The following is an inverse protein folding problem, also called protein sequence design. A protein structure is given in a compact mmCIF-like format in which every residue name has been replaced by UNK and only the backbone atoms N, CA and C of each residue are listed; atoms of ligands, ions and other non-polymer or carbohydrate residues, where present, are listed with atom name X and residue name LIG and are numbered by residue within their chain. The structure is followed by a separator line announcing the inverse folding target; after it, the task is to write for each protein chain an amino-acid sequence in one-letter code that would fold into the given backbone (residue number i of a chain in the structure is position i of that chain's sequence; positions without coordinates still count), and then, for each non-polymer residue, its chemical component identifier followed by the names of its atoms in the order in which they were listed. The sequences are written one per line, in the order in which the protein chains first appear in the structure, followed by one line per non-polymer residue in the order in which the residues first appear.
data_IF_153630174892
#
_entry.id   IF_153630174892
#
_cell.length_a   1.000
_cell.length_b   1.000
_cell.length_c   1.000
_cell.angle_alpha   90.00
_cell.angle_beta   90.00
_cell.angle_gamma   90.00
#
_symmetry.space_group_name_H-M   'P 1'
#
loop_
_entity.id
_entity.type
_entity.pdbx_description
1 polymer ?
#
# COMPACT_ATOMS: atom_id res chain seq x y z
N UNK A 1 -8.53 60.68 -10.84
CA UNK A 1 -7.54 60.44 -11.08
C UNK A 1 -7.78 58.82 -10.76
N UNK A 2 -7.97 58.33 -12.02
CA UNK A 2 -7.76 57.13 -11.66
C UNK A 2 -6.53 56.39 -12.25
N UNK A 3 -6.73 55.40 -10.35
CA UNK A 3 -5.08 54.23 -10.29
C UNK A 3 -4.60 53.41 -11.42
N UNK A 4 -3.46 53.31 -11.61
CA UNK A 4 -3.38 52.74 -12.79
C UNK A 4 -3.70 50.82 -12.30
N UNK A 5 -4.56 50.25 -12.98
CA UNK A 5 -5.37 48.97 -12.71
C UNK A 5 -4.05 48.00 -12.67
N UNK A 6 -3.27 47.90 -12.29
CA UNK A 6 -2.09 47.01 -12.23
C UNK A 6 -3.05 45.61 -12.54
N UNK A 7 -2.17 44.92 -14.30
CA UNK A 7 -2.79 44.09 -14.53
C UNK A 7 -2.17 43.13 -13.65
N UNK A 8 -3.00 42.12 -13.15
CA UNK A 8 -2.32 40.87 -12.19
C UNK A 8 -2.17 40.29 -13.09
N UNK A 9 -1.20 39.16 -12.84
CA UNK A 9 -0.58 37.57 -13.44
C UNK A 9 -1.89 36.67 -12.82
N UNK A 10 -2.00 35.78 -14.17
CA UNK A 10 -3.47 35.23 -14.62
C UNK A 10 -3.13 33.93 -13.38
N UNK A 11 -2.25 33.16 -13.17
CA UNK A 11 -2.27 31.69 -12.56
C UNK A 11 -0.58 31.55 -11.35
N UNK A 12 -0.89 31.08 -10.30
CA UNK A 12 0.33 30.51 -9.32
C UNK A 12 0.29 29.02 -9.13
N UNK A 13 1.26 28.43 -9.99
CA UNK A 13 1.42 26.91 -9.37
C UNK A 13 2.14 26.15 -8.18
N UNK A 14 1.53 25.88 -7.04
CA UNK A 14 1.95 25.59 -6.03
C UNK A 14 2.14 24.01 -6.01
N UNK A 15 3.22 23.21 -5.90
CA UNK A 15 3.62 21.77 -5.95
C UNK A 15 3.74 20.99 -4.28
N UNK A 16 2.95 20.61 -3.75
CA UNK A 16 2.87 19.88 -2.72
C UNK A 16 4.02 18.58 -2.43
N UNK A 17 4.61 18.69 -1.93
CA UNK A 17 5.20 16.99 -1.59
C UNK A 17 4.55 15.94 -0.26
N UNK A 18 4.32 15.42 -0.46
CA UNK A 18 3.80 14.48 0.34
C UNK A 18 4.41 13.91 1.86
N UNK A 19 4.29 14.27 2.52
CA UNK A 19 5.09 14.12 4.09
C UNK A 19 4.74 12.64 4.65
N UNK A 20 5.37 12.03 5.37
CA UNK A 20 5.85 10.81 6.01
C UNK A 20 4.86 10.56 6.36
N UNK A 21 4.19 8.86 6.30
CA UNK A 21 3.19 8.37 6.81
C UNK A 21 3.44 8.06 8.67
N UNK A 22 2.47 9.05 9.33
CA UNK A 22 2.61 8.61 10.64
C UNK A 22 1.78 7.16 11.08
N UNK A 23 2.99 6.34 11.77
CA UNK A 23 2.69 5.62 12.65
C UNK A 23 1.09 4.95 12.66
N UNK A 24 0.55 4.15 12.00
CA UNK A 24 -1.30 3.83 12.59
C UNK A 24 -0.91 2.38 13.12
N UNK A 25 -2.11 2.83 13.75
CA UNK A 25 -2.48 1.21 15.08
C UNK A 25 -3.08 0.39 14.19
N UNK A 26 -2.91 0.35 12.88
CA UNK A 26 -3.95 -0.44 12.08
C UNK A 26 -3.62 -2.22 12.11
N UNK A 27 -2.17 -1.84 12.32
CA UNK A 27 -1.76 -3.44 12.68
C UNK A 27 -2.32 -4.56 13.54
N UNK A 28 -2.94 -4.00 14.45
CA UNK A 28 -3.86 -5.20 15.64
C UNK A 28 -4.84 -5.56 15.11
N UNK A 29 -6.10 -5.36 14.25
CA UNK A 29 -6.99 -5.33 13.94
C UNK A 29 -7.00 -6.69 12.58
N UNK A 30 -5.68 -6.43 11.73
CA UNK A 30 -5.07 -7.63 10.53
C UNK A 30 -4.00 -8.69 11.48
N UNK A 31 -3.76 -8.55 12.88
CA UNK A 31 -2.77 -9.80 13.62
C UNK A 31 -3.76 -10.46 13.88
N UNK A 32 -5.20 -10.11 14.01
CA UNK A 32 -6.49 -11.04 15.05
C UNK A 32 -7.09 -11.57 13.80
N UNK A 33 -7.46 -11.50 12.04
CA UNK A 33 -7.57 -12.02 11.39
C UNK A 33 -6.87 -12.91 10.80
N UNK A 34 -5.57 -12.65 10.78
CA UNK A 34 -4.38 -13.84 10.31
C UNK A 34 -4.08 -14.97 11.26
N UNK A 35 -4.66 -14.56 12.74
CA UNK A 35 -4.45 -15.69 13.62
C UNK A 35 -5.76 -16.38 13.98
N UNK A 36 -6.53 -15.56 13.07
CA UNK A 36 -8.40 -16.68 13.18
C UNK A 36 -8.25 -17.87 11.89
N UNK A 37 -7.38 -17.20 11.15
CA UNK A 37 -7.14 -18.05 9.82
C UNK A 37 -6.49 -19.09 9.91
N UNK A 38 -5.21 -18.88 10.60
CA UNK A 38 -4.07 -19.72 11.49
C UNK A 38 -4.87 -21.38 12.16
N UNK A 39 -5.68 -20.55 13.11
CA UNK A 39 -7.02 -21.29 14.53
C UNK A 39 -7.65 -22.15 13.11
N UNK A 40 -8.36 -21.31 11.92
CA UNK A 40 -9.37 -22.46 11.42
C UNK A 40 -8.67 -23.48 10.96
N UNK A 41 -7.08 -23.44 9.92
CA UNK A 41 -6.34 -24.48 9.65
C UNK A 41 -6.29 -25.40 10.77
N UNK A 42 -5.81 -25.29 11.91
CA UNK A 42 -4.94 -25.88 12.78
C UNK A 42 -6.41 -26.68 13.28
N UNK A 43 -7.87 -26.29 13.48
CA UNK A 43 -9.12 -27.19 14.07
C UNK A 43 -9.35 -28.32 13.42
N UNK A 44 -9.32 -28.35 11.63
CA UNK A 44 -9.18 -29.47 10.88
C UNK A 44 -8.55 -30.39 11.68
N UNK A 45 -6.70 -30.15 12.00
CA UNK A 45 -6.41 -31.54 12.38
C UNK A 45 -6.52 -31.65 13.74
N UNK A 46 -7.17 -31.25 14.42
CA UNK A 46 -8.00 -31.31 15.84
C UNK A 46 -9.26 -32.20 15.60
N UNK A 47 -9.84 -32.28 14.90
CA UNK A 47 -11.03 -33.38 14.09
C UNK A 47 -10.82 -34.26 13.30
N UNK A 48 -9.41 -34.73 13.00
CA UNK A 48 -8.44 -35.71 12.19
C UNK A 48 -8.39 -36.76 13.66
N UNK A 49 -7.48 -35.99 14.39
CA UNK A 49 -6.95 -36.62 15.81
C UNK A 49 -8.34 -37.39 16.48
N UNK A 50 -9.08 -36.79 16.51
CA UNK A 50 -10.71 -37.13 17.36
C UNK A 50 -10.96 -38.47 16.59
N UNK A 51 -11.04 -38.72 15.15
CA UNK A 51 -11.41 -39.36 14.41
C UNK A 51 -11.22 -41.02 14.50
N UNK A 52 -9.43 -40.67 14.63
CA UNK A 52 -8.35 -41.36 14.46
C UNK A 52 -8.54 -42.53 15.62
N UNK A 53 -9.06 -41.61 16.98
CA UNK A 53 -9.51 -42.21 18.16
C UNK A 53 -10.81 -43.07 18.53
N UNK A 54 -11.77 -42.61 17.96
CA UNK A 54 -12.69 -43.19 18.14
C UNK A 54 -12.83 -44.52 17.26
N UNK A 55 -11.77 -44.97 16.05
CA UNK A 55 -11.51 -46.15 15.48
C UNK A 55 -11.11 -47.16 16.30
N UNK A 56 -10.42 -47.18 17.79
CA UNK A 56 -9.95 -48.10 18.51
C UNK A 56 -11.50 -48.54 18.74
N UNK A 57 -11.66 -50.25 18.72
CA UNK A 57 -12.28 -51.05 19.39
C UNK A 57 -12.61 -51.02 20.85
N UNK A 58 -13.71 -50.14 21.65
CA UNK A 58 -14.22 -50.61 23.06
C UNK A 58 -13.07 -51.47 23.74
N UNK A 59 -12.66 -51.55 25.03
CA UNK A 59 -12.36 -52.38 25.91
C UNK A 59 -13.42 -53.47 26.26
N UNK A 60 -13.13 -54.66 26.19
CA UNK A 60 -14.10 -55.76 26.86
C UNK A 60 -14.88 -54.96 28.77
N UNK A 61 -16.01 -55.11 28.55
CA UNK A 61 -16.77 -53.92 29.11
C UNK A 61 -17.13 -54.96 30.98
N UNK A 62 -16.74 -55.91 31.23
CA UNK A 62 -17.40 -56.82 32.06
C UNK A 62 -17.25 -56.84 33.43
N UNK A 63 -16.83 -55.29 33.94
CA UNK A 63 -15.99 -55.35 35.49
C UNK A 63 -16.04 -53.72 35.73
N UNK A 64 -16.06 -52.68 34.88
CA UNK A 64 -15.85 -51.37 35.54
C UNK A 64 -16.88 -50.44 35.17
N UNK A 65 -17.54 -49.67 36.90
CA UNK A 65 -18.61 -49.10 37.49
C UNK A 65 -18.52 -48.23 35.90
N UNK A 66 -19.80 -47.71 35.66
CA UNK A 66 -20.31 -46.37 34.59
C UNK A 66 -19.53 -45.25 34.94
N UNK A 67 -19.49 -44.91 36.04
CA UNK A 67 -19.05 -43.62 36.80
C UNK A 67 -17.32 -43.57 36.56
N UNK A 68 -16.20 -44.74 36.67
CA UNK A 68 -15.15 -44.30 36.88
C UNK A 68 -14.83 -44.73 35.15
N UNK A 69 -15.69 -45.56 33.97
CA UNK A 69 -15.78 -44.97 32.98
C UNK A 69 -15.76 -43.90 32.40
N UNK A 70 -16.97 -42.47 32.90
CA UNK A 70 -16.77 -41.50 32.93
C UNK A 70 -15.53 -41.04 33.16
N UNK A 71 -15.52 -40.80 34.12
CA UNK A 71 -13.90 -40.44 34.57
C UNK A 71 -12.72 -40.68 34.06
N UNK A 72 -12.73 -41.68 33.73
CA UNK A 72 -11.43 -42.20 33.21
C UNK A 72 -11.62 -41.31 31.73
N UNK A 73 -12.67 -41.54 30.91
CA UNK A 73 -12.65 -40.68 29.62
C UNK A 73 -13.12 -39.40 29.59
N UNK A 74 -13.02 -38.98 30.41
CA UNK A 74 -12.99 -37.42 30.72
C UNK A 74 -11.65 -36.94 30.87
N UNK A 75 -10.58 -37.88 31.96
CA UNK A 75 -9.44 -37.56 32.08
C UNK A 75 -8.87 -37.78 30.55
N UNK A 76 -8.71 -38.75 29.87
CA UNK A 76 -8.21 -39.01 28.67
C UNK A 76 -8.30 -37.72 27.13
N UNK A 77 -9.88 -37.35 27.44
CA UNK A 77 -10.31 -36.13 26.81
C UNK A 77 -9.42 -34.70 26.83
N UNK A 78 -9.26 -34.59 28.54
CA UNK A 78 -8.59 -33.45 28.75
C UNK A 78 -7.24 -33.43 28.48
N UNK A 79 -6.47 -34.76 28.32
CA UNK A 79 -4.92 -34.98 28.11
C UNK A 79 -4.75 -35.09 26.55
N UNK A 80 -5.61 -35.39 25.72
CA UNK A 80 -5.40 -35.02 24.64
C UNK A 80 -5.81 -33.76 24.03
N UNK A 81 -6.75 -33.23 24.96
CA UNK A 81 -6.43 -31.42 24.62
C UNK A 81 -5.26 -30.86 25.01
N UNK A 82 -4.76 -31.45 25.68
CA UNK A 82 -3.83 -30.49 26.75
C UNK A 82 -2.64 -31.24 25.58
N UNK A 83 -2.28 -32.16 25.30
CA UNK A 83 -1.09 -32.36 24.26
C UNK A 83 -1.60 -31.60 23.00
N UNK A 84 -2.37 -31.45 22.31
CA UNK A 84 -3.35 -30.63 21.66
C UNK A 84 -2.41 -29.15 21.40
N UNK A 85 -3.03 -28.49 22.42
CA UNK A 85 -2.96 -27.36 22.70
C UNK A 85 -1.22 -27.38 22.57
N UNK A 86 -0.26 -27.81 23.53
CA UNK A 86 0.94 -27.78 23.75
C UNK A 86 1.35 -27.66 22.20
N UNK A 87 1.13 -28.06 21.29
CA UNK A 87 1.38 -28.88 19.87
C UNK A 87 1.42 -27.34 19.17
N UNK A 88 0.20 -26.85 19.37
CA UNK A 88 -0.16 -25.83 18.50
C UNK A 88 0.50 -24.63 18.95
N UNK A 89 0.88 -24.46 20.37
CA UNK A 89 1.48 -23.06 20.76
C UNK A 89 3.01 -23.99 20.49
N UNK A 90 3.39 -24.55 20.34
CA UNK A 90 4.47 -25.13 19.63
C UNK A 90 4.56 -24.53 18.67
N UNK A 91 3.41 -24.95 17.09
CA UNK A 91 3.69 -24.59 15.70
C UNK A 91 3.37 -23.16 15.54
N UNK A 92 2.47 -22.35 16.36
CA UNK A 92 2.65 -21.03 16.34
C UNK A 92 3.94 -20.19 16.89
N UNK A 93 4.54 -20.79 17.66
CA UNK A 93 6.20 -19.87 18.33
C UNK A 93 6.55 -20.37 16.80
N UNK A 94 7.13 -21.81 16.53
CA UNK A 94 8.02 -22.05 15.42
C UNK A 94 7.33 -20.95 14.22
N UNK A 95 5.96 -21.19 13.58
CA UNK A 95 5.90 -19.66 12.96
C UNK A 95 6.54 -18.09 13.21
N UNK A 96 5.91 -18.17 13.84
CA UNK A 96 6.57 -16.42 14.18
C UNK A 96 7.74 -16.23 14.37
N UNK A 97 8.58 -17.37 14.53
CA UNK A 97 9.79 -17.60 14.84
C UNK A 97 10.35 -17.44 13.34
N UNK A 98 9.96 -18.54 12.38
CA UNK A 98 10.53 -17.80 11.04
C UNK A 98 10.08 -16.78 10.66
N UNK A 99 9.06 -16.25 10.67
CA UNK A 99 8.26 -15.11 9.72
C UNK A 99 9.34 -13.57 10.86
N UNK A 100 9.73 -13.72 11.92
CA UNK A 100 10.25 -12.44 11.87
C UNK A 100 11.54 -11.79 11.91
N UNK A 101 12.30 -12.79 10.92
CA UNK A 101 13.26 -12.49 10.37
C UNK A 101 12.77 -11.73 8.82
N UNK A 102 11.97 -12.16 8.51
CA UNK A 102 11.01 -11.21 6.87
C UNK A 102 10.30 -9.97 7.27
N UNK A 103 9.88 -10.11 8.08
CA UNK A 103 8.98 -9.14 8.79
C UNK A 103 10.22 -7.71 9.43
N UNK A 104 11.08 -8.19 9.98
CA UNK A 104 12.45 -7.13 10.83
C UNK A 104 12.95 -6.63 9.13
N UNK A 105 13.43 -7.60 8.17
CA UNK A 105 13.75 -7.35 6.69
C UNK A 105 12.91 -6.14 6.40
N UNK A 106 11.78 -6.37 5.53
CA UNK A 106 10.87 -5.59 5.17
C UNK A 106 10.77 -4.09 6.22
N UNK A 107 10.58 -4.19 7.68
CA UNK A 107 10.83 -3.41 8.26
C UNK A 107 11.95 -2.47 7.81
N UNK A 108 13.07 -2.72 7.90
CA UNK A 108 14.21 -2.39 7.73
C UNK A 108 14.92 -1.53 5.87
N UNK A 109 14.10 -2.33 5.41
CA UNK A 109 13.91 -1.76 3.66
C UNK A 109 12.76 -0.82 3.39
N UNK A 110 11.97 -0.70 4.01
CA UNK A 110 10.68 0.26 4.12
C UNK A 110 11.59 1.69 5.41
N UNK A 111 12.36 2.16 5.90
CA UNK A 111 13.14 2.59 6.46
C UNK A 111 14.33 2.88 5.57
N UNK A 112 15.09 2.25 4.76
CA UNK A 112 15.63 2.46 4.28
C UNK A 112 15.30 3.45 2.69
N UNK A 113 13.77 3.51 2.53
CA UNK A 113 12.86 3.91 1.09
C UNK A 113 12.69 5.50 1.56
N UNK A 114 12.53 4.96 3.05
CA UNK A 114 12.40 6.53 3.60
C UNK A 114 13.10 7.63 3.77
N UNK A 115 14.53 7.06 4.66
CA UNK A 115 16.02 7.48 4.23
C UNK A 115 16.38 8.22 2.87
N UNK A 116 16.32 7.63 1.83
CA UNK A 116 16.58 7.90 0.66
C UNK A 116 15.56 8.50 -0.36
N UNK A 117 14.17 9.05 0.13
CA UNK A 117 13.13 9.70 -0.32
C UNK A 117 13.33 11.14 0.47
N UNK A 118 13.66 11.02 1.52
CA UNK A 118 14.20 12.04 2.50
C UNK A 118 15.06 12.56 2.23
N UNK A 119 16.36 12.04 1.39
CA UNK A 119 17.42 12.46 1.03
C UNK A 119 17.48 13.02 -0.10
N UNK A 120 16.17 12.54 -0.92
CA UNK A 120 16.01 13.28 -2.72
C UNK A 120 15.74 14.73 -2.64
N UNK A 121 14.29 13.94 -1.55
CA UNK A 121 13.56 15.66 -1.21
C UNK A 121 14.76 16.94 -0.72
N UNK A 122 15.48 16.45 0.12
CA UNK A 122 16.43 17.73 0.74
C UNK A 122 16.81 18.30 -0.39
N UNK A 123 17.73 17.42 -1.24
CA UNK A 123 18.31 17.68 -2.16
C UNK A 123 18.07 18.57 -3.10
N UNK A 124 16.52 17.47 -3.67
CA UNK A 124 16.11 19.09 -4.44
C UNK A 124 15.61 20.33 -4.23
N UNK A 125 14.77 20.56 -2.62
CA UNK A 125 14.86 21.41 -1.80
C UNK A 125 15.70 22.24 -1.71
N UNK A 126 17.27 21.83 -1.65
CA UNK A 126 18.37 22.15 -1.87
C UNK A 126 18.62 23.69 -3.19
N UNK A 127 18.16 22.82 -4.45
CA UNK A 127 18.68 23.42 -5.57
C UNK A 127 17.26 24.50 -6.29
N UNK A 128 16.36 23.93 -5.64
CA UNK A 128 14.99 24.73 -5.48
C UNK A 128 14.29 25.17 -4.24
N UNK A 129 15.10 26.23 -3.62
CA UNK A 129 14.69 26.68 -2.19
C UNK A 129 13.25 27.32 -2.34
N UNK A 130 12.82 26.70 -1.24
CA UNK A 130 11.11 26.91 -0.56
C UNK A 130 11.33 28.84 -0.15
N UNK A 131 11.29 29.57 -1.26
CA UNK A 131 11.15 31.22 -1.24
C UNK A 131 9.57 31.07 -0.56
N UNK A 132 8.97 30.78 0.38
CA UNK A 132 7.65 31.24 1.56
C UNK A 132 7.71 32.93 1.41
N UNK A 133 8.60 33.51 1.85
CA UNK A 133 8.43 34.85 1.80
C UNK A 133 8.21 35.74 0.45
N UNK A 134 8.73 34.79 -0.63
CA UNK A 134 8.55 35.43 -2.07
C UNK A 134 7.25 35.31 -1.85
N UNK A 135 6.75 33.80 -1.87
CA UNK A 135 4.97 33.35 -2.48
C UNK A 135 4.52 33.98 -1.38
N UNK A 136 4.44 34.63 -0.38
CA UNK A 136 3.90 35.51 0.62
C UNK A 136 3.60 36.90 0.01
N UNK A 137 4.73 37.40 -0.72
CA UNK A 137 4.96 38.25 -1.48
C UNK A 137 3.91 38.51 -2.55
N UNK A 138 3.93 37.41 -3.39
CA UNK A 138 3.76 37.37 -4.75
C UNK A 138 2.17 36.69 -5.21
N UNK A 139 1.72 36.79 -4.31
CA UNK A 139 0.28 35.25 -3.94
C UNK A 139 -0.68 36.44 -4.36
N UNK A 140 -0.44 37.88 -3.87
CA UNK A 140 -0.95 39.59 -4.17
C UNK A 140 -0.86 39.72 -5.33
N UNK A 141 0.00 39.08 -6.23
CA UNK A 141 0.09 39.87 -7.60
C UNK A 141 -0.49 39.07 -8.61
N UNK A 142 -1.42 37.49 -8.01
CA UNK A 142 -1.59 36.51 -8.80
C UNK A 142 -3.56 36.47 -8.83
N UNK A 143 -4.16 36.12 -9.83
CA UNK A 143 -5.90 36.36 -9.91
C UNK A 143 -6.31 34.42 -9.26
N UNK A 144 -5.26 33.39 -9.27
CA UNK A 144 -5.50 32.18 -9.19
C UNK A 144 -4.05 31.62 -8.50
N UNK A 145 -4.30 30.69 -7.83
CA UNK A 145 -3.21 29.79 -7.40
C UNK A 145 -4.04 28.42 -7.25
N UNK A 146 -3.23 27.36 -8.45
CA UNK A 146 -3.59 25.89 -8.71
C UNK A 146 -2.78 24.80 -7.75
N UNK A 147 -2.48 24.22 -6.69
CA UNK A 147 -1.68 23.36 -5.68
C UNK A 147 -1.94 22.30 -6.93
N UNK A 148 -0.75 21.15 -6.76
CA UNK A 148 -0.30 20.09 -6.91
C UNK A 148 -0.17 19.13 -6.19
N UNK A 149 -0.34 17.78 -6.24
CA UNK A 149 0.65 16.93 -5.31
C UNK A 149 1.44 16.27 -6.53
N UNK A 150 2.58 15.96 -5.57
CA UNK A 150 3.25 14.67 -6.46
C UNK A 150 3.45 13.77 -5.58
N UNK A 151 2.87 12.89 -6.29
CA UNK A 151 2.51 11.41 -5.92
C UNK A 151 3.26 10.59 -6.89
N UNK A 152 4.09 10.07 -6.31
CA UNK A 152 5.27 8.67 -6.87
C UNK A 152 6.09 9.24 -7.72
N UNK A 153 5.94 10.60 -8.63
CA UNK A 153 7.00 10.89 -9.21
C UNK A 153 8.29 11.33 -8.87
N UNK A 154 9.62 10.61 -9.57
CA UNK A 154 10.71 11.20 -9.61
C UNK A 154 11.24 12.56 -9.95
N UNK A 155 11.17 13.27 -9.02
CA UNK A 155 11.43 15.08 -9.58
C UNK A 155 12.78 15.06 -10.86
N UNK A 156 13.60 14.01 -10.28
CA UNK A 156 14.64 14.09 -11.42
C UNK A 156 14.70 13.38 -13.00
N UNK A 157 13.16 12.81 -12.75
CA UNK A 157 12.57 12.55 -14.72
C UNK A 157 12.41 13.48 -15.43
N UNK A 158 13.16 12.76 -16.66
CA UNK A 158 13.52 13.67 -17.87
C UNK A 158 12.00 14.18 -18.03
N UNK A 159 10.79 13.13 -18.27
CA UNK A 159 9.50 13.70 -18.41
C UNK A 159 8.90 15.14 -16.82
N UNK A 160 9.74 14.62 -16.12
CA UNK A 160 9.20 16.09 -15.12
C UNK A 160 9.99 17.23 -15.64
N UNK A 161 11.40 17.03 -15.57
CA UNK A 161 11.67 18.69 -16.53
C UNK A 161 11.60 19.21 -17.24
N UNK A 162 10.81 17.87 -18.67
CA UNK A 162 10.42 18.63 -19.35
C UNK A 162 8.79 19.36 -19.06
N UNK A 163 8.04 18.59 -18.32
CA UNK A 163 6.54 19.14 -17.98
C UNK A 163 7.17 20.56 -17.16
N UNK A 164 8.13 20.77 -16.15
CA UNK A 164 8.08 22.14 -15.58
C UNK A 164 8.94 23.22 -16.29
N UNK A 165 9.54 22.78 -17.86
CA UNK A 165 10.25 23.11 -18.93
C UNK A 165 8.92 23.97 -20.01
N UNK A 166 8.35 22.80 -20.06
CA UNK A 166 6.88 23.33 -21.06
C UNK A 166 5.89 24.52 -20.37
N UNK A 167 5.91 24.27 -18.97
CA UNK A 167 5.55 25.43 -17.97
C UNK A 167 5.91 26.66 -18.27
N UNK A 168 7.45 26.64 -18.28
CA UNK A 168 8.67 27.94 -18.19
C UNK A 168 8.59 28.59 -19.74
N UNK A 169 8.35 28.03 -20.77
CA UNK A 169 8.49 27.98 -22.25
C UNK A 169 7.18 28.16 -22.89
N UNK A 170 5.59 28.38 -22.03
CA UNK A 170 4.72 29.14 -22.60
C UNK A 170 4.10 30.49 -22.18
N UNK A 171 5.42 30.65 -23.06
CA UNK A 171 5.77 32.67 -23.35
C UNK A 171 3.91 33.24 -23.05
N UNK A 172 2.83 32.49 -23.54
CA UNK A 172 1.54 33.22 -23.09
C UNK A 172 1.40 33.52 -21.91
N UNK A 173 1.73 33.61 -20.61
CA UNK A 173 1.08 33.03 -19.14
C UNK A 173 2.17 33.35 -18.38
N UNK A 174 2.94 34.36 -17.20
CA UNK A 174 3.65 34.94 -16.30
C UNK A 174 3.22 33.38 -15.42
N UNK A 175 3.80 32.37 -15.29
CA UNK A 175 3.39 31.47 -14.20
C UNK A 175 4.68 31.46 -12.96
N UNK A 176 4.31 31.37 -12.03
CA UNK A 176 4.94 30.96 -10.88
C UNK A 176 5.20 29.86 -10.38
N UNK A 177 6.27 29.04 -10.31
CA UNK A 177 6.16 27.92 -9.84
C UNK A 177 6.82 27.53 -8.55
N UNK A 178 6.03 27.42 -7.66
CA UNK A 178 6.21 27.08 -5.99
C UNK A 178 6.82 25.49 -5.53
N UNK A 179 7.96 25.38 -4.85
CA UNK A 179 7.16 24.23 -4.03
C UNK A 179 7.67 24.13 -2.81
N UNK A 180 6.82 23.58 -1.98
CA UNK A 180 6.59 23.74 -0.33
C UNK A 180 6.01 22.23 -0.06
N UNK A 181 6.37 22.14 1.15
CA UNK A 181 5.91 20.78 1.87
C UNK A 181 4.68 21.08 2.25
N UNK A 182 3.83 20.87 2.42
CA UNK A 182 2.33 20.27 2.37
C UNK A 182 2.13 21.60 3.86
N UNK A 183 2.83 21.47 5.03
CA UNK A 183 2.28 22.50 6.49
C UNK A 183 2.27 23.95 5.71
N UNK A 184 4.18 24.16 5.04
CA UNK A 184 4.26 25.59 4.70
C UNK A 184 2.88 26.00 4.01
N UNK A 185 2.35 25.03 2.74
CA UNK A 185 1.16 25.39 1.78
C UNK A 185 0.28 25.95 2.94
N UNK A 186 0.18 24.63 3.82
CA UNK A 186 -0.91 25.10 4.93
C UNK A 186 -1.60 25.92 5.85
N UNK A 187 0.18 26.29 6.21
CA UNK A 187 -0.08 27.50 7.11
C UNK A 187 -0.30 29.03 6.05
N UNK A 188 -0.02 29.39 4.82
CA UNK A 188 -0.15 29.87 4.01
C UNK A 188 -1.10 30.33 3.46
N UNK A 189 -1.89 28.97 3.09
CA UNK A 189 -3.03 29.14 2.23
C UNK A 189 -4.06 28.32 3.14
N UNK A 190 -3.91 27.81 4.70
CA UNK A 190 -5.15 27.05 5.07
C UNK A 190 -5.57 25.94 4.47
N UNK A 191 -4.63 25.03 3.15
CA UNK A 191 -5.38 23.98 2.35
C UNK A 191 -4.72 22.79 3.10
N UNK A 192 -5.86 21.57 3.57
CA UNK A 192 -5.02 20.37 4.16
C UNK A 192 -5.35 19.59 2.84
N UNK A 193 -4.62 18.93 1.95
CA UNK A 193 -4.85 18.61 0.90
C UNK A 193 -4.51 17.20 1.46
N UNK A 194 -5.94 16.24 1.19
CA UNK A 194 -5.67 15.00 1.54
C UNK A 194 -4.64 14.09 0.76
N UNK A 195 -4.17 12.98 1.16
CA UNK A 195 -3.31 11.73 0.83
C UNK A 195 -4.31 10.81 0.16
N UNK A 196 -3.82 10.99 -1.05
CA UNK A 196 -4.73 9.98 -1.74
C UNK A 196 -4.22 8.58 -1.54
N UNK A 197 -5.24 7.64 -1.30
CA UNK A 197 -5.43 6.15 -0.80
C UNK A 197 -4.57 5.63 -2.31
N UNK A 198 -3.59 4.84 -1.99
CA UNK A 198 -3.01 3.69 -2.77
C UNK A 198 -4.01 3.04 -3.30
N UNK A 199 -4.91 2.57 -3.69
CA UNK A 199 -5.57 1.43 -4.29
C UNK A 199 -4.77 0.69 -4.15
N UNK A 200 -5.07 -0.59 -3.45
CA UNK A 200 -4.53 -2.36 -3.43
C UNK A 200 -4.89 -3.28 -4.53
N UNK A 201 -3.65 -3.20 -5.22
CA UNK A 201 -3.90 -4.48 -6.27
C UNK A 201 -4.31 -5.78 -6.11
N UNK A 202 -5.38 -6.16 -6.15
CA UNK A 202 -6.46 -7.54 -5.70
C UNK A 202 -6.32 -7.96 -7.38
N UNK A 203 -5.78 -9.38 -7.07
CA UNK A 203 -6.30 -10.31 -8.21
C UNK A 203 -7.13 -11.52 -7.85
N UNK A 204 -8.39 -11.63 -8.50
CA UNK A 204 -9.47 -12.80 -8.19
C UNK A 204 -8.86 -13.93 -8.19
N UNK A 205 -9.64 -15.18 -7.60
CA UNK A 205 -9.29 -16.46 -8.05
C UNK A 205 -10.14 -16.86 -9.24
N UNK A 206 -9.33 -17.81 -10.05
CA UNK A 206 -9.71 -17.91 -11.77
C UNK A 206 -9.56 -17.14 -12.51
N UNK A 207 -8.37 -15.75 -12.25
CA UNK A 207 -8.29 -15.05 -13.21
C UNK A 207 -7.38 -14.95 -13.91
N UNK A 208 -7.35 -15.28 -15.45
CA UNK A 208 -6.06 -15.88 -16.27
C UNK A 208 -5.39 -14.03 -16.43
N UNK A 209 -4.19 -14.18 -16.16
CA UNK A 209 -3.27 -13.16 -16.54
C UNK A 209 -3.16 -12.72 -17.50
N UNK A 210 -2.84 -11.21 -18.08
CA UNK A 210 -2.80 -10.60 -19.40
C UNK A 210 -1.42 -10.78 -19.15
N UNK A 211 -0.63 -11.77 -20.06
CA UNK A 211 0.74 -11.97 -20.97
C UNK A 211 1.11 -10.91 -21.41
N UNK A 212 2.31 -10.27 -21.03
CA UNK A 212 3.37 -9.54 -22.19
C UNK A 212 3.34 -10.18 -23.48
N UNK A 213 3.27 -9.22 -24.47
CA UNK A 213 4.02 -9.80 -25.63
C UNK A 213 5.31 -10.18 -25.83
N UNK A 214 5.29 -11.44 -26.14
CA UNK A 214 6.71 -12.56 -26.15
C UNK A 214 6.72 -13.16 -25.51
N UNK A 215 6.04 -12.66 -24.07
CA UNK A 215 6.45 -13.63 -23.03
C UNK A 215 6.07 -15.07 -23.27
N UNK A 216 7.08 -16.19 -22.70
CA UNK A 216 6.48 -17.58 -22.49
C UNK A 216 5.84 -18.00 -21.16
N UNK A 217 4.45 -18.21 -21.75
CA UNK A 217 3.59 -18.77 -20.06
C UNK A 217 4.47 -19.60 -19.18
N UNK A 218 4.72 -20.29 -19.57
CA UNK A 218 5.89 -21.35 -18.61
C UNK A 218 6.49 -20.85 -18.10
N UNK A 219 7.74 -20.22 -18.60
CA UNK A 219 8.50 -19.41 -17.81
C UNK A 219 8.12 -18.19 -16.91
N UNK A 220 7.45 -17.54 -17.17
CA UNK A 220 6.77 -16.35 -16.51
C UNK A 220 6.00 -17.30 -15.51
N UNK A 221 5.12 -18.56 -15.46
CA UNK A 221 4.85 -19.16 -14.14
C UNK A 221 5.52 -19.58 -13.15
N UNK A 222 6.64 -20.00 -13.62
CA UNK A 222 7.72 -20.74 -12.73
C UNK A 222 8.63 -19.09 -11.87
N UNK A 223 8.38 -17.86 -12.27
CA UNK A 223 8.78 -17.13 -11.33
C UNK A 223 8.11 -16.55 -10.89
N UNK A 224 6.77 -16.29 -11.33
CA UNK A 224 5.48 -15.92 -10.29
C UNK A 224 5.48 -16.33 -9.51
N UNK A 225 5.70 -18.49 -9.14
CA UNK A 225 5.46 -19.01 -8.16
C UNK A 225 6.61 -19.17 -7.41
N UNK A 226 7.49 -18.39 -7.87
CA UNK A 226 8.78 -18.32 -6.81
C UNK A 226 9.08 -16.88 -5.79
N UNK A 227 7.92 -16.00 -6.44
CA UNK A 227 7.25 -14.78 -5.93
C UNK A 227 6.69 -14.81 -4.99
N UNK A 228 5.89 -16.46 -4.63
CA UNK A 228 4.95 -16.68 -3.77
C UNK A 228 3.23 -16.36 -4.81
N UNK A 229 3.08 -16.40 -5.70
CA UNK A 229 1.91 -15.84 -6.74
C UNK A 229 1.30 -17.58 -6.92
N UNK A 230 -0.23 -17.50 -6.21
CA UNK A 230 -0.91 -18.70 -6.44
C UNK A 230 -0.91 -18.81 -7.67
N UNK A 231 -0.18 -19.16 -8.93
CA UNK A 231 -0.98 -19.46 -9.63
C UNK A 231 -0.79 -21.33 -10.68
N UNK A 232 -1.05 -21.49 -11.81
CA UNK A 232 -1.22 -22.45 -12.49
C UNK A 232 -1.13 -22.05 -14.40
N UNK A 233 -0.31 -22.97 -14.96
CA UNK A 233 -0.47 -23.31 -16.12
C UNK A 233 -1.91 -24.07 -16.63
N UNK A 234 -2.95 -23.16 -17.38
CA UNK A 234 -3.89 -23.70 -18.17
C UNK A 234 -3.71 -23.68 -19.24
N UNK A 235 -3.65 -24.16 -20.30
CA UNK A 235 -3.98 -24.02 -22.07
C UNK A 235 -2.80 -22.82 -22.53
N UNK A 236 -2.08 -23.03 -22.11
CA UNK A 236 -0.62 -22.22 -22.04
C UNK A 236 -0.71 -20.71 -21.66
N UNK A 237 -1.92 -20.22 -21.07
CA UNK A 237 -1.99 -19.12 -19.87
C UNK A 237 -1.86 -19.43 -18.99
N UNK A 238 -1.67 -18.58 -17.92
CA UNK A 238 -1.56 -18.59 -16.45
C UNK A 238 -2.94 -18.05 -15.96
N UNK A 239 -3.30 -18.25 -14.78
CA UNK A 239 -4.77 -18.75 -14.18
C UNK A 239 -4.15 -19.00 -12.91
N UNK A 240 -5.06 -17.34 -12.28
CA UNK A 240 -4.61 -17.95 -10.99
C UNK A 240 -5.76 -18.52 -9.76
N UNK A 241 -5.06 -19.81 -8.85
CA UNK A 241 -5.53 -20.66 -7.92
C UNK A 241 -6.37 -19.92 -6.83
N UNK A 242 -5.46 -19.04 -6.32
CA UNK A 242 -6.44 -18.22 -5.15
C UNK A 242 -5.94 -16.66 -5.15
N UNK A 243 -7.07 -15.72 -4.62
CA UNK A 243 -7.21 -14.50 -4.51
C UNK A 243 -5.70 -14.22 -3.84
N UNK A 244 -4.72 -13.06 -4.59
CA UNK A 244 -3.62 -12.81 -4.15
C UNK A 244 -3.44 -11.39 -4.61
N UNK A 245 -3.48 -10.60 -3.20
CA UNK A 245 -2.96 -9.19 -3.03
C UNK A 245 -1.03 -9.09 -3.70
N UNK A 246 -1.25 -8.22 -4.69
CA UNK A 246 0.32 -7.98 -4.82
C UNK A 246 0.77 -7.02 -4.18
N UNK A 247 -0.14 -5.81 -3.16
CA UNK A 247 0.70 -4.54 -2.17
C UNK A 247 -0.73 -5.00 -1.30
N UNK A 248 -0.12 -5.94 -0.29
CA UNK A 248 -1.03 -5.71 1.27
C UNK A 248 -0.45 -3.82 1.47
N UNK A 249 -2.16 -3.01 2.18
CA UNK A 249 -1.71 -1.64 2.86
C UNK A 249 -0.53 -0.78 2.28
N UNK A 250 -0.55 -0.45 0.83
CA UNK A 250 -0.28 0.76 0.60
C UNK A 250 1.68 0.55 0.46
N UNK A 251 1.69 -0.82 0.59
CA UNK A 251 3.37 -1.13 0.97
C UNK A 251 3.73 -1.86 -0.66
N UNK A 252 4.81 -1.50 -1.08
CA UNK A 252 5.15 -2.08 -1.82
C UNK A 252 6.15 -3.02 -1.62
N UNK A 253 6.15 -4.52 -1.61
CA UNK A 253 7.44 -5.24 -1.55
C UNK A 253 8.15 -5.35 -2.42
N UNK A 254 9.72 -5.66 -2.32
CA UNK A 254 10.76 -5.95 -4.25
C UNK A 254 9.75 -6.87 -4.21
N UNK A 255 9.52 -8.07 -3.65
CA UNK A 255 8.87 -8.88 -4.44
C UNK A 255 7.63 -8.87 -5.18
N UNK A 256 6.43 -7.95 -4.48
CA UNK A 256 5.50 -7.11 -5.23
C UNK A 256 6.29 -6.33 -6.53
N UNK A 257 7.01 -5.45 -6.43
CA UNK A 257 7.77 -5.05 -7.41
C UNK A 257 7.66 -5.70 -8.49
N UNK A 258 8.84 -6.57 -8.56
CA UNK A 258 9.07 -7.93 -9.44
C UNK A 258 8.18 -8.39 -9.92
N UNK A 259 7.21 -8.65 -9.14
CA UNK A 259 5.60 -9.48 -10.05
C UNK A 259 5.48 -8.06 -11.20
N UNK A 260 4.89 -6.77 -10.36
CA UNK A 260 4.21 -6.14 -11.17
C UNK A 260 5.21 -5.66 -12.77
N UNK A 261 6.61 -5.76 -12.23
CA UNK A 261 7.45 -5.55 -13.47
C UNK A 261 7.01 -6.85 -14.49
N UNK A 262 7.64 -7.88 -13.86
CA UNK A 262 7.30 -9.21 -15.10
C UNK A 262 5.61 -9.44 -15.33
N UNK A 263 4.87 -8.49 -15.66
CA UNK A 263 3.13 -8.61 -15.59
C UNK A 263 2.99 -6.78 -16.47
N UNK A 264 3.85 -7.11 -16.30
CA UNK A 264 4.02 -4.83 -16.86
C UNK A 264 3.05 -4.21 -16.55
N UNK A 265 2.19 -4.65 -15.28
CA UNK A 265 1.38 -3.71 -14.72
C UNK A 265 2.11 -2.57 -14.51
N UNK A 266 1.49 -1.50 -14.36
CA UNK A 266 1.62 -0.14 -13.48
C UNK A 266 0.91 0.12 -12.35
N UNK A 267 1.47 0.14 -11.26
CA UNK A 267 0.41 0.54 -10.08
C UNK A 267 0.96 1.96 -10.02
N UNK A 268 1.47 2.29 -10.50
CA UNK A 268 1.91 4.08 -10.12
C UNK A 268 1.53 4.51 -11.55
N UNK A 269 0.67 5.17 -12.23
CA UNK A 269 0.99 6.22 -13.04
C UNK A 269 1.21 7.96 -12.36
N UNK A 270 2.19 8.22 -12.69
CA UNK A 270 2.64 9.14 -12.19
C UNK A 270 1.64 10.65 -12.87
N UNK A 271 1.30 10.43 -11.89
CA UNK A 271 -0.04 11.86 -11.97
C UNK A 271 0.48 12.86 -11.43
N UNK A 272 0.44 14.14 -12.46
CA UNK A 272 0.09 15.52 -11.85
C UNK A 272 -0.91 15.57 -11.06
N UNK A 273 -0.99 15.46 -9.54
CA UNK A 273 -2.68 15.10 -8.96
C UNK A 273 -3.01 17.06 -9.03
N UNK A 274 -4.13 17.71 -9.76
CA UNK A 274 -4.67 18.88 -8.71
C UNK A 274 -5.20 18.24 -7.72
N UNK A 275 -4.57 19.26 -6.95
CA UNK A 275 -5.73 19.07 -5.67
C UNK A 275 -6.74 20.10 -4.93
N UNK A 276 -6.10 21.56 -5.43
CA UNK A 276 -7.20 22.77 -5.15
C UNK A 276 -6.45 23.47 -5.93
N UNK A 277 -7.33 25.03 -6.25
CA UNK A 277 -7.45 26.20 -6.89
C UNK A 277 -8.48 27.42 -5.64
N UNK A 278 -7.19 28.46 -5.33
CA UNK A 278 -7.56 29.13 -4.98
C UNK A 278 -7.96 30.54 -5.81
N UNK A 279 -8.86 31.30 -5.57
CA UNK A 279 -9.08 32.45 -6.35
C UNK A 279 -8.64 33.66 -5.92
N UNK A 280 -8.49 34.86 -5.71
CA UNK A 280 -8.20 36.07 -5.85
C UNK A 280 -9.50 36.93 -5.49
N UNK A 281 -9.92 36.29 -6.30
CA UNK A 281 -11.59 37.32 -6.79
C UNK A 281 -12.88 36.94 -6.44
N UNK A 282 -12.90 35.63 -5.63
CA UNK A 282 -14.24 35.42 -4.92
C UNK A 282 -13.14 35.11 -3.16
N UNK A 283 -11.27 34.70 -2.96
CA UNK A 283 -11.19 34.43 -1.71
C UNK A 283 -11.63 32.97 -1.39
N UNK A 284 -11.87 32.64 -1.82
CA UNK A 284 -12.77 31.12 -1.78
C UNK A 284 -11.45 30.10 -2.47
N UNK A 285 -11.51 29.06 -1.95
CA UNK A 285 -10.86 27.50 -2.19
C UNK A 285 -11.70 26.28 -2.69
N UNK A 286 -11.21 26.05 -4.06
CA UNK A 286 -12.03 24.82 -4.59
C UNK A 286 -11.33 23.97 -4.47
N UNK A 287 -11.85 22.65 -3.79
CA UNK A 287 -11.08 21.50 -4.30
C UNK A 287 -11.10 20.38 -5.17
N UNK A 288 -10.41 19.98 -5.86
CA UNK A 288 -10.73 19.04 -7.11
C UNK A 288 -11.42 17.74 -6.47
N UNK A 289 -12.29 17.34 -6.96
CA UNK A 289 -12.95 16.03 -6.87
C UNK A 289 -12.06 14.88 -7.40
N UNK A 290 -11.46 13.69 -7.21
CA UNK A 290 -10.28 13.55 -7.90
C UNK A 290 -10.46 11.72 -7.74
N UNK A 291 -12.06 11.78 -7.70
CA UNK A 291 -12.64 10.75 -8.04
C UNK A 291 -12.53 9.72 -9.78
N UNK A 292 -11.04 9.56 -9.93
CA UNK A 292 -10.29 8.72 -11.16
C UNK A 292 -11.20 8.03 -11.17
N UNK A 293 -11.51 7.94 -12.48
CA UNK A 293 -12.63 6.80 -13.06
C UNK A 293 -11.52 5.68 -13.19
N UNK A 294 -12.46 4.92 -13.13
CA UNK A 294 -11.96 3.23 -12.68
C UNK A 294 -11.31 2.91 -14.20
N UNK A 295 -10.03 2.76 -14.41
CA UNK A 295 -9.13 2.20 -15.87
C UNK A 295 -9.43 0.82 -15.92
N UNK A 296 -10.66 0.25 -16.19
CA UNK A 296 -11.03 -0.80 -16.60
C UNK A 296 -9.78 -1.60 -17.27
#
# INVERSE_FOLDING_TARGET
MTTPCKKLKTNLICLSIPEEPINDKATEKEREDEHLRSLLKISSGYFDAMNQYHQESPPDYDQISRDEYQEHSKRERDEITRIWHEKLDKDIRASRAREAPLIEKQGNEAKQREVIKAREIQTYLKDNPSDVKSLKLDVGRYSSIYVFSFEYAKLESSKYKKFIKSLKDDNLINYGVYFGRKESLSKIFGLNPGLHEIESLVFEEDEFLTLPPRSSATNLCVKLKELGMPVELNGGRIKLTKVFSVCEDKRVTEDSTKILRLLKQKMFKYALVPLCCWSASTGETEYFDLNLPRSG
#
